data_IF_916629764661
#
_entry.id   IF_916629764661
#
_cell.length_a   1.000
_cell.length_b   1.000
_cell.length_c   1.000
_cell.angle_alpha   90.00
_cell.angle_beta   90.00
_cell.angle_gamma   90.00
#
_symmetry.space_group_name_H-M   'P 1'
#
loop_
_entity.id
_entity.type
_entity.pdbx_description
1 polymer ?
#
# COMPACT_ATOMS: atom_id res chain seq x y z
N UNK A 1 -8.37 32.91 -15.01
CA UNK A 1 -9.66 31.82 -15.32
C UNK A 1 -10.17 31.42 -13.79
N UNK A 2 -11.38 31.77 -13.39
CA UNK A 2 -11.72 31.35 -12.05
C UNK A 2 -12.18 30.07 -11.57
N UNK A 3 -12.39 29.26 -10.67
CA UNK A 3 -11.83 28.19 -9.44
C UNK A 3 -13.26 27.30 -10.47
N UNK A 4 -14.37 28.04 -11.12
CA UNK A 4 -15.20 27.42 -11.35
C UNK A 4 -15.16 26.80 -13.16
N UNK A 5 -14.36 27.83 -13.88
CA UNK A 5 -14.10 27.64 -15.19
C UNK A 5 -13.76 26.32 -15.65
N UNK A 6 -14.79 25.71 -16.46
CA UNK A 6 -14.66 24.24 -16.77
C UNK A 6 -12.92 23.87 -17.24
N UNK A 7 -12.26 25.05 -17.61
CA UNK A 7 -10.67 24.22 -18.04
C UNK A 7 -9.99 24.19 -16.84
N UNK A 8 -10.54 25.04 -15.62
CA UNK A 8 -9.69 24.65 -14.35
C UNK A 8 -10.21 23.85 -13.77
N UNK A 9 -11.41 23.66 -13.79
CA UNK A 9 -11.58 22.66 -13.49
C UNK A 9 -11.20 20.85 -14.24
N UNK A 10 -11.45 21.44 -15.08
CA UNK A 10 -10.95 19.58 -16.43
C UNK A 10 -9.39 19.58 -15.81
N UNK A 11 -8.84 21.05 -15.81
CA UNK A 11 -7.18 20.07 -15.68
C UNK A 11 -7.21 20.02 -13.77
N UNK A 12 -7.74 20.22 -13.38
CA UNK A 12 -7.26 19.83 -11.69
C UNK A 12 -8.29 18.22 -11.63
N UNK A 13 -9.19 17.79 -12.65
CA UNK A 13 -9.54 17.06 -12.58
C UNK A 13 -8.44 15.34 -12.76
N UNK A 14 -8.11 15.97 -14.17
CA UNK A 14 -6.81 15.49 -14.49
C UNK A 14 -5.43 14.93 -14.39
N UNK A 15 -5.04 16.41 -12.90
CA UNK A 15 -3.89 15.98 -12.35
C UNK A 15 -4.70 15.06 -11.00
N UNK A 16 -5.37 15.36 -10.45
CA UNK A 16 -5.81 14.29 -9.39
C UNK A 16 -6.16 12.63 -10.30
N UNK A 17 -6.64 12.68 -11.66
CA UNK A 17 -6.80 11.33 -12.21
C UNK A 17 -4.96 11.05 -12.09
N UNK A 18 -4.07 11.51 -12.75
CA UNK A 18 -2.52 11.12 -12.56
C UNK A 18 -2.13 10.57 -11.72
N UNK A 19 -2.10 11.45 -10.66
CA UNK A 19 -2.04 11.19 -8.92
C UNK A 19 -2.63 9.83 -8.48
N UNK A 20 -3.60 9.83 -8.12
CA UNK A 20 -4.38 8.58 -8.23
C UNK A 20 -3.77 7.29 -9.25
N UNK A 21 -3.64 7.33 -10.14
CA UNK A 21 -3.10 6.30 -11.23
C UNK A 21 -1.39 5.87 -10.54
N UNK A 22 -0.80 7.30 -10.48
CA UNK A 22 0.70 6.55 -9.84
C UNK A 22 0.52 5.71 -8.48
N UNK A 23 -0.29 6.61 -7.57
CA UNK A 23 -0.27 6.02 -6.71
C UNK A 23 -0.99 4.36 -6.78
N UNK A 24 -1.70 3.74 -7.28
CA UNK A 24 -2.12 2.84 -7.82
C UNK A 24 -1.27 1.54 -8.08
N UNK A 25 -0.34 2.06 -8.76
CA UNK A 25 1.06 1.33 -9.41
C UNK A 25 1.89 1.05 -8.48
N UNK A 26 2.39 2.48 -7.68
CA UNK A 26 3.34 2.28 -6.48
C UNK A 26 2.75 1.03 -5.97
N UNK A 27 1.37 1.21 -5.31
CA UNK A 27 0.92 0.62 -4.32
C UNK A 27 0.91 -1.43 -4.80
N UNK A 28 0.91 -1.25 -5.69
CA UNK A 28 1.12 -2.42 -6.75
C UNK A 28 2.74 -3.13 -6.43
N UNK A 29 3.42 -2.37 -6.98
CA UNK A 29 4.64 -2.60 -6.84
C UNK A 29 5.45 -2.95 -5.64
N UNK A 30 5.02 -2.12 -4.48
CA UNK A 30 5.23 -2.22 -2.88
C UNK A 30 4.37 -3.63 -2.65
N UNK A 31 3.31 -3.89 -2.87
CA UNK A 31 2.31 -5.33 -2.51
C UNK A 31 3.01 -6.80 -3.12
N UNK A 32 3.85 -6.09 -4.51
CA UNK A 32 4.30 -7.14 -5.09
C UNK A 32 5.63 -7.58 -4.38
N UNK A 33 6.42 -6.57 -3.97
CA UNK A 33 7.77 -6.80 -2.47
C UNK A 33 7.13 -7.44 -1.49
N UNK A 34 5.97 -7.23 -0.97
CA UNK A 34 5.81 -7.43 0.29
C UNK A 34 5.21 -8.97 0.26
N UNK A 35 4.52 -9.46 -1.08
CA UNK A 35 4.30 -10.67 -1.11
C UNK A 35 5.49 -12.07 -1.70
N UNK A 36 6.55 -11.03 -2.43
CA UNK A 36 7.74 -11.97 -2.31
C UNK A 36 8.58 -12.19 -1.02
N UNK A 37 8.47 -11.03 -0.18
CA UNK A 37 8.97 -11.18 1.50
C UNK A 37 8.47 -12.46 2.30
N UNK A 38 7.29 -12.50 1.87
CA UNK A 38 6.04 -13.18 2.41
C UNK A 38 6.29 -14.77 2.63
N UNK A 39 6.42 -14.76 0.86
CA UNK A 39 6.88 -16.21 0.43
C UNK A 39 8.07 -16.88 0.72
N UNK A 40 9.18 -15.83 0.91
CA UNK A 40 10.56 -16.28 1.52
C UNK A 40 10.37 -16.46 3.32
N UNK A 41 9.70 -15.87 3.59
CA UNK A 41 9.60 -16.18 5.39
C UNK A 41 8.49 -18.04 5.31
N UNK A 42 7.69 -17.89 4.14
CA UNK A 42 6.79 -19.11 4.42
C UNK A 42 7.92 -20.03 4.03
N UNK A 43 8.61 -20.43 2.70
CA UNK A 43 9.70 -21.13 2.53
C UNK A 43 10.53 -21.25 3.35
N UNK A 44 11.10 -20.38 4.03
CA UNK A 44 12.05 -20.48 5.20
C UNK A 44 11.94 -21.68 6.52
N UNK A 45 10.26 -21.42 6.28
CA UNK A 45 9.48 -21.73 7.51
C UNK A 45 9.52 -23.50 7.17
N UNK A 46 8.89 -23.74 5.75
CA UNK A 46 8.88 -25.18 5.42
C UNK A 46 10.50 -25.87 5.49
N UNK A 47 11.37 -24.97 4.99
CA UNK A 47 12.85 -25.64 5.13
C UNK A 47 13.36 -25.91 6.64
N UNK A 48 13.04 -25.06 8.06
CA UNK A 48 13.31 -25.17 8.93
C UNK A 48 12.63 -26.52 9.39
N UNK A 49 11.27 -26.76 9.18
CA UNK A 49 10.51 -27.66 9.66
C UNK A 49 11.05 -29.02 9.01
N UNK A 50 11.20 -29.14 7.32
CA UNK A 50 11.45 -30.53 6.61
C UNK A 50 12.93 -30.78 7.22
N UNK A 51 14.40 -29.62 6.81
CA UNK A 51 15.63 -30.23 7.75
C UNK A 51 15.93 -30.72 8.63
N UNK A 52 14.99 -30.07 9.92
CA UNK A 52 14.60 -30.42 11.52
C UNK A 52 14.10 -31.44 11.39
N UNK A 53 12.61 -31.56 10.99
CA UNK A 53 12.20 -32.88 11.31
C UNK A 53 12.88 -33.98 10.36
N UNK A 54 12.84 -33.82 9.39
CA UNK A 54 13.81 -34.98 8.58
C UNK A 54 14.77 -35.87 9.38
N UNK A 55 15.69 -34.84 10.14
CA UNK A 55 17.07 -34.96 10.59
C UNK A 55 16.52 -35.92 12.14
N UNK A 56 15.61 -35.63 12.43
CA UNK A 56 15.29 -35.85 14.09
C UNK A 56 14.00 -37.31 13.68
N UNK A 57 13.75 -37.52 12.55
CA UNK A 57 12.76 -38.84 12.45
C UNK A 57 13.23 -40.24 12.42
N UNK A 58 14.36 -40.23 12.02
CA UNK A 58 15.61 -41.53 12.30
C UNK A 58 16.27 -41.30 13.75
N UNK A 59 16.47 -40.34 14.11
CA UNK A 59 17.13 -40.79 15.27
C UNK A 59 16.18 -41.13 16.74
N UNK A 60 14.65 -41.04 16.22
CA UNK A 60 13.61 -40.87 17.46
C UNK A 60 12.77 -42.24 17.31
N UNK A 61 13.20 -43.05 16.96
CA UNK A 61 12.01 -44.30 17.00
C UNK A 61 10.80 -44.17 18.67
N UNK A 62 9.83 -43.44 17.73
CA UNK A 62 8.89 -43.19 18.91
C UNK A 62 8.65 -42.06 19.97
N UNK A 63 10.10 -41.19 20.06
CA UNK A 63 10.09 -40.58 20.89
C UNK A 63 10.07 -39.00 20.36
N UNK A 64 10.49 -38.87 18.73
CA UNK A 64 10.25 -37.64 17.87
C UNK A 64 8.85 -37.11 18.03
N UNK A 65 7.91 -37.42 18.70
CA UNK A 65 6.51 -36.45 18.22
C UNK A 65 6.38 -35.20 19.16
N UNK A 66 7.00 -35.04 20.31
CA UNK A 66 6.36 -34.00 21.05
C UNK A 66 7.75 -32.73 20.45
N UNK A 67 9.38 -33.36 20.43
CA UNK A 67 10.37 -32.55 19.78
C UNK A 67 9.97 -32.20 18.56
N UNK A 68 9.58 -33.04 17.50
CA UNK A 68 8.81 -32.53 16.03
C UNK A 68 7.65 -31.17 16.71
N UNK A 69 6.81 -31.71 17.20
CA UNK A 69 5.49 -30.40 17.51
C UNK A 69 5.87 -29.36 18.11
N UNK A 70 7.38 -28.96 18.54
CA UNK A 70 7.53 -28.10 19.07
C UNK A 70 8.44 -27.20 18.18
N UNK A 71 9.49 -27.95 17.09
CA UNK A 71 10.00 -27.16 16.29
C UNK A 71 8.92 -26.73 15.27
N UNK A 72 7.75 -27.23 15.23
CA UNK A 72 6.57 -27.28 13.98
C UNK A 72 6.10 -25.67 14.99
N UNK A 73 5.87 -25.67 16.25
CA UNK A 73 4.91 -24.77 16.57
C UNK A 73 5.94 -23.26 16.91
N UNK A 74 6.82 -23.74 16.74
CA UNK A 74 8.28 -22.17 16.88
C UNK A 74 8.35 -22.01 15.61
N UNK A 75 8.69 -22.96 14.75
CA UNK A 75 8.93 -22.17 12.73
C UNK A 75 7.30 -21.70 12.81
N UNK A 76 6.40 -22.23 12.99
CA UNK A 76 4.66 -21.48 12.94
C UNK A 76 5.23 -20.19 13.61
N UNK A 77 5.39 -19.97 14.84
CA UNK A 77 4.99 -18.54 15.42
C UNK A 77 6.60 -17.53 15.04
N UNK A 78 7.46 -18.16 14.95
CA UNK A 78 8.16 -17.01 13.92
C UNK A 78 8.17 -16.69 13.11
N UNK A 79 7.61 -17.56 11.99
CA UNK A 79 7.11 -16.99 10.19
C UNK A 79 5.49 -16.28 10.65
N UNK A 80 4.98 -16.32 11.19
CA UNK A 80 3.71 -15.31 11.88
C UNK A 80 4.03 -14.05 11.94
N UNK A 81 5.23 -14.00 13.29
CA UNK A 81 5.93 -12.60 13.50
C UNK A 81 6.47 -11.98 12.56
N UNK A 82 7.29 -12.71 12.05
CA UNK A 82 7.87 -12.24 10.48
C UNK A 82 7.01 -11.50 9.76
N UNK A 83 5.84 -12.42 9.17
CA UNK A 83 4.96 -11.90 8.33
C UNK A 83 3.80 -10.93 8.51
N UNK A 84 3.81 -10.63 10.54
CA UNK A 84 3.24 -9.53 10.83
C UNK A 84 3.95 -8.37 10.99
N UNK A 85 5.32 -8.40 10.89
CA UNK A 85 6.21 -7.33 10.71
C UNK A 85 5.67 -6.90 9.22
N UNK A 86 6.16 -7.98 8.10
CA UNK A 86 5.99 -7.43 6.22
C UNK A 86 4.50 -6.60 6.69
N UNK A 87 3.31 -7.07 7.26
CA UNK A 87 2.35 -6.34 7.00
C UNK A 87 2.01 -5.23 7.03
N UNK A 88 2.77 -5.75 8.76
CA UNK A 88 2.74 -3.72 9.43
C UNK A 88 3.40 -2.79 8.37
N UNK A 89 4.97 -3.14 8.30
CA UNK A 89 5.25 -2.56 7.29
C UNK A 89 4.59 -1.98 5.66
N UNK A 90 4.21 -2.70 5.14
CA UNK A 90 3.39 -2.75 3.94
C UNK A 90 1.86 -1.85 4.03
N UNK A 91 1.36 -1.85 5.17
CA UNK A 91 0.06 -0.81 5.83
C UNK A 91 0.47 0.74 6.27
N UNK A 92 1.83 0.72 6.96
CA UNK A 92 2.41 1.68 7.04
C UNK A 92 2.70 2.93 5.59
N UNK A 93 3.46 2.11 4.61
CA UNK A 93 4.00 2.61 3.47
C UNK A 93 2.44 2.86 2.56
N UNK A 94 1.74 1.94 2.43
CA UNK A 94 0.14 2.66 1.77
C UNK A 94 -0.38 3.70 2.35
N UNK A 95 -0.36 3.88 3.82
CA UNK A 95 -0.61 4.99 4.75
C UNK A 95 -0.19 6.40 4.10
N UNK A 96 1.27 6.33 4.54
CA UNK A 96 2.12 7.56 3.78
C UNK A 96 1.97 7.76 2.72
N UNK A 97 1.92 6.77 1.44
CA UNK A 97 1.72 7.43 0.32
C UNK A 97 0.27 8.03 -0.20
N UNK A 98 -0.74 7.49 0.97
CA UNK A 98 -2.00 8.27 0.69
C UNK A 98 -2.04 9.42 0.91
N UNK A 99 -1.15 9.91 2.41
CA UNK A 99 -1.04 11.18 3.15
C UNK A 99 -0.35 11.89 2.40
N UNK A 100 0.93 11.34 1.65
CA UNK A 100 1.63 12.27 0.65
C UNK A 100 0.67 13.01 -0.51
N UNK A 101 0.10 11.65 -1.29
CA UNK A 101 -1.12 12.25 -2.46
C UNK A 101 -1.67 13.54 -2.36
N UNK A 102 -2.28 13.21 -0.84
CA UNK A 102 -3.67 13.89 -0.25
C UNK A 102 -3.20 15.31 -0.21
N UNK A 103 -1.84 15.68 1.02
CA UNK A 103 -1.10 16.89 0.54
C UNK A 103 -0.56 17.33 -0.68
N UNK A 104 -0.12 16.62 -1.67
CA UNK A 104 0.30 17.32 -2.89
C UNK A 104 -0.94 17.73 -3.81
N UNK A 105 -2.33 17.11 -4.08
CA UNK A 105 -3.44 17.30 -4.14
C UNK A 105 -3.64 18.63 -3.98
N UNK A 106 -3.81 18.97 -2.57
CA UNK A 106 -3.85 20.26 -1.97
C UNK A 106 -2.90 21.31 -2.21
N UNK A 107 -2.30 21.04 -1.76
CA UNK A 107 -0.95 21.48 -2.21
C UNK A 107 -0.74 22.38 -3.83
N UNK A 108 -1.02 21.53 -4.46
CA UNK A 108 -1.46 21.98 -5.50
C UNK A 108 -2.43 23.22 -6.70
N UNK A 109 -3.42 22.73 -5.71
CA UNK A 109 -5.00 23.68 -5.75
C UNK A 109 -4.35 24.76 -5.28
N UNK A 110 -4.16 24.92 -4.10
CA UNK A 110 -3.77 26.13 -3.10
C UNK A 110 -2.98 26.79 -3.92
N UNK A 111 -1.66 25.96 -4.46
CA UNK A 111 -0.60 27.05 -5.27
C UNK A 111 -1.81 27.65 -6.50
N UNK A 112 -2.02 27.12 -7.46
CA UNK A 112 -2.82 27.54 -8.40
C UNK A 112 -4.01 28.46 -7.91
N UNK A 113 -4.85 28.61 -7.01
CA UNK A 113 -5.34 29.24 -6.46
C UNK A 113 -4.63 30.54 -5.87
N UNK A 114 -3.85 30.59 -5.16
CA UNK A 114 -3.16 31.63 -4.62
C UNK A 114 -2.13 32.77 -5.69
N UNK A 115 -1.84 32.23 -6.54
CA UNK A 115 -0.89 32.74 -7.85
C UNK A 115 -2.21 33.05 -9.09
N UNK A 116 -3.12 33.01 -8.89
CA UNK A 116 -4.40 32.93 -9.54
C UNK A 116 -5.44 34.11 -8.71
N UNK A 117 -5.07 34.56 -8.00
CA UNK A 117 -5.51 35.83 -6.62
C UNK A 117 -6.45 35.52 -5.96
N UNK A 118 -7.00 34.01 -6.13
CA UNK A 118 -7.93 33.29 -4.66
C UNK A 118 -7.23 33.12 -3.81
N UNK A 119 -8.61 32.80 -2.42
CA UNK A 119 -8.17 32.92 -1.73
C UNK A 119 -8.19 31.22 -1.11
N UNK A 120 -7.39 30.77 -0.65
CA UNK A 120 -7.26 29.18 -0.33
C UNK A 120 -8.69 28.54 0.37
N UNK A 121 -9.06 29.31 1.08
CA UNK A 121 -10.64 28.89 1.49
C UNK A 121 -11.94 29.42 0.23
N UNK A 122 -11.64 30.31 -0.33
CA UNK A 122 -13.12 30.75 -1.44
C UNK A 122 -13.56 28.88 -1.73
N UNK A 123 -14.71 29.02 -1.48
CA UNK A 123 -15.93 28.27 -1.89
C UNK A 123 -15.41 27.28 -3.13
N UNK A 124 -15.28 28.01 -4.28
CA UNK A 124 -14.40 27.52 -5.59
C UNK A 124 -13.45 26.67 -5.50
N UNK A 125 -12.69 27.37 -4.65
CA UNK A 125 -11.35 26.52 -4.34
C UNK A 125 -11.06 25.55 -3.49
N UNK A 126 -12.07 25.55 -2.82
CA UNK A 126 -12.37 23.58 -2.07
C UNK A 126 -13.30 23.18 -2.59
N UNK A 127 -14.03 23.58 -3.68
CA UNK A 127 -14.86 22.30 -4.71
C UNK A 127 -13.93 21.69 -5.43
N UNK A 128 -12.83 22.29 -6.21
CA UNK A 128 -11.96 22.01 -6.64
C UNK A 128 -10.74 20.90 -5.80
N UNK A 129 -10.17 21.21 -5.00
CA UNK A 129 -9.42 20.67 -4.25
C UNK A 129 -10.61 19.38 -3.68
N UNK A 130 -11.79 19.56 -3.03
CA UNK A 130 -12.37 18.44 -2.38
C UNK A 130 -12.81 17.42 -3.30
N UNK A 131 -14.08 17.89 -4.22
CA UNK A 131 -14.76 17.43 -5.64
C UNK A 131 -13.50 17.11 -6.47
N UNK A 132 -13.23 17.79 -7.41
CA UNK A 132 -12.80 17.93 -8.13
C UNK A 132 -11.49 17.10 -9.00
N UNK A 133 -10.65 17.48 -7.65
CA UNK A 133 -8.97 17.09 -8.07
C UNK A 133 -9.12 15.69 -6.68
N UNK A 134 -9.60 15.80 -5.83
CA UNK A 134 -9.47 14.75 -4.90
C UNK A 134 -10.43 13.33 -5.31
N UNK A 135 -11.74 13.74 -5.87
CA UNK A 135 -12.75 12.92 -6.26
C UNK A 135 -12.07 11.76 -7.60
N UNK A 136 -11.34 12.49 -8.84
CA UNK A 136 -10.54 12.13 -9.55
C UNK A 136 -9.72 11.26 -9.22
N UNK A 137 -8.67 11.57 -8.41
CA UNK A 137 -7.32 10.92 -7.98
C UNK A 137 -8.09 9.43 -7.03
N UNK A 138 -9.48 9.35 -6.89
CA UNK A 138 -9.45 8.45 -5.87
C UNK A 138 -10.41 7.23 -6.61
N UNK A 139 -11.18 7.68 -7.94
CA UNK A 139 -11.75 7.42 -9.00
C UNK A 139 -10.49 6.61 -9.99
N UNK A 140 -9.71 7.41 -10.50
CA UNK A 140 -8.47 6.86 -11.32
C UNK A 140 -7.77 5.93 -10.78
N UNK A 141 -7.69 6.14 -9.37
CA UNK A 141 -6.56 4.78 -7.96
C UNK A 141 -7.79 3.93 -8.28
N UNK A 142 -9.01 3.78 -8.02
CA UNK A 142 -9.56 2.52 -7.98
C UNK A 142 -9.82 1.95 -8.96
N UNK A 143 -10.39 2.38 -10.45
CA UNK A 143 -10.18 2.05 -11.96
C UNK A 143 -8.75 1.45 -12.28
N UNK A 144 -7.65 1.92 -11.75
CA UNK A 144 -6.43 1.44 -12.16
C UNK A 144 -6.27 -0.16 -11.33
N UNK A 145 -6.91 0.44 -9.79
CA UNK A 145 -6.63 -0.72 -9.40
C UNK A 145 -6.88 -2.20 -9.92
N UNK A 146 -7.71 -2.31 -10.50
CA UNK A 146 -8.42 -3.26 -11.11
C UNK A 146 -7.75 -4.20 -12.08
N UNK A 147 -6.89 -3.44 -12.72
CA UNK A 147 -5.87 -3.52 -13.71
C UNK A 147 -4.51 -4.39 -12.74
N UNK A 148 -4.14 -3.86 -12.19
CA UNK A 148 -3.17 -4.25 -11.11
C UNK A 148 -3.05 -5.27 -10.05
N UNK A 149 -2.19 -6.77 -10.60
CA UNK A 149 -2.78 -7.42 -9.80
C UNK A 149 -0.36 -7.87 -8.79
#
# INVERSE_FOLDING_TARGET
MGPKHDDVVDRMRRAGAGIGTMEAIKEDIVGDKASGELDKIQWKSKIKYHVIGGFLTPVGGGLGDPLQRFVDTWAWNDANEQSASVKKALDEKNTEQWLSSDFQIRHMVNHWATSSGYAEDDSGVTTLKSREAMGQRNDARRDVSQYLK
#
